data_IF_073624733461
#
_entry.id   IF_073624733461
#
_cell.length_a   1.000
_cell.length_b   1.000
_cell.length_c   1.000
_cell.angle_alpha   90.00
_cell.angle_beta   90.00
_cell.angle_gamma   90.00
#
_symmetry.space_group_name_H-M   'P 1'
#
loop_
_entity.id
_entity.type
_entity.pdbx_description
1 polymer ?
#
# COMPACT_ATOMS: atom_id res chain seq x y z
N UNK A 1 -12.87 15.77 3.68
CA UNK A 1 -11.61 16.26 3.65
C UNK A 1 -10.98 14.97 2.79
N UNK A 2 -10.07 15.19 1.88
CA UNK A 2 -9.18 14.17 1.38
C UNK A 2 -8.65 14.11 2.22
N UNK A 3 -7.64 12.53 2.84
CA UNK A 3 -7.11 11.86 3.75
C UNK A 3 -5.59 12.61 3.50
N UNK A 4 -4.57 12.98 4.43
CA UNK A 4 -3.07 13.63 4.24
C UNK A 4 -2.46 12.41 3.37
N UNK A 5 -1.97 13.18 1.86
CA UNK A 5 -0.97 11.84 1.45
C UNK A 5 -0.43 11.64 2.07
N UNK A 6 0.65 10.91 2.27
CA UNK A 6 2.00 10.53 3.53
C UNK A 6 2.90 10.88 2.16
N UNK A 7 3.67 11.96 3.39
CA UNK A 7 4.76 13.00 2.79
C UNK A 7 5.95 12.04 2.80
N UNK A 8 5.61 10.61 3.32
CA UNK A 8 7.09 10.02 3.73
C UNK A 8 7.64 9.09 1.86
N UNK A 9 8.20 8.96 1.00
CA UNK A 9 8.30 8.72 -0.22
C UNK A 9 8.29 6.64 -0.09
N UNK A 10 8.83 6.45 0.97
CA UNK A 10 8.51 5.08 1.25
C UNK A 10 7.29 4.33 1.27
N UNK A 11 6.01 5.22 2.32
CA UNK A 11 5.03 5.31 2.52
C UNK A 11 3.95 4.98 0.88
N UNK A 12 4.63 5.95 0.37
CA UNK A 12 4.28 6.31 -1.17
C UNK A 12 4.35 5.07 -1.98
N UNK A 13 5.71 5.04 -1.85
CA UNK A 13 6.20 3.00 -2.95
C UNK A 13 5.74 2.07 -2.26
N UNK A 14 5.02 1.98 -0.79
CA UNK A 14 4.31 0.54 -0.61
C UNK A 14 2.95 0.75 -0.96
N UNK A 15 2.15 1.81 -1.24
CA UNK A 15 0.71 2.64 -1.63
C UNK A 15 0.78 1.92 -3.15
N UNK A 16 2.11 2.24 -3.77
CA UNK A 16 1.38 2.56 -5.45
C UNK A 16 2.15 0.94 -5.90
N UNK A 17 2.57 0.40 -5.06
CA UNK A 17 3.19 -1.19 -5.35
C UNK A 17 1.89 -1.82 -5.15
N UNK A 18 1.22 -1.32 -4.31
CA UNK A 18 0.04 -2.37 -3.87
C UNK A 18 -1.16 -2.34 -4.88
N UNK A 19 -1.16 -1.25 -4.90
CA UNK A 19 -2.10 -0.71 -6.02
C UNK A 19 -2.53 -1.41 -7.34
N UNK A 20 -0.76 -1.00 -8.01
CA UNK A 20 -0.01 -2.04 -9.10
C UNK A 20 -0.43 -3.53 -8.90
N UNK A 21 0.38 -4.62 -8.01
CA UNK A 21 -0.18 -6.13 -7.53
C UNK A 21 -1.47 -6.09 -7.61
N UNK A 22 -2.64 -4.95 -7.17
CA UNK A 22 -3.68 -5.36 -6.79
C UNK A 22 -5.00 -5.27 -8.68
N UNK A 23 -4.44 -4.65 -9.54
CA UNK A 23 -4.27 -4.40 -10.83
C UNK A 23 -4.22 -4.96 -11.46
N UNK A 24 -2.83 -6.07 -11.45
CA UNK A 24 -2.08 -7.28 -12.11
C UNK A 24 -2.78 -8.63 -11.23
N UNK A 25 -3.65 -8.50 -10.58
CA UNK A 25 -4.77 -9.54 -10.53
C UNK A 25 -4.40 -10.45 -8.73
N UNK A 26 -3.86 -9.32 -7.80
CA UNK A 26 -4.64 -9.49 -6.55
C UNK A 26 -3.28 -10.03 -5.85
N UNK A 27 -1.88 -10.37 -6.32
CA UNK A 27 -1.09 -10.54 -5.35
C UNK A 27 -0.90 -9.43 -4.57
N UNK A 28 -0.80 -9.44 -3.17
CA UNK A 28 -0.22 -8.77 -1.96
C UNK A 28 1.44 -8.42 -2.43
N UNK A 29 1.50 -7.10 -2.55
CA UNK A 29 3.14 -6.23 -3.07
C UNK A 29 4.32 -7.05 -1.78
N UNK A 30 5.13 -7.38 -1.97
CA UNK A 30 6.48 -8.26 -1.64
C UNK A 30 7.26 -7.02 -1.15
N UNK A 31 7.63 -6.73 -0.06
CA UNK A 31 8.23 -5.18 0.35
C UNK A 31 9.90 -5.89 0.10
N UNK A 32 10.45 -5.24 -0.76
CA UNK A 32 11.88 -5.25 -1.46
C UNK A 32 13.07 -4.97 -0.66
N UNK A 33 12.51 -4.74 0.36
CA UNK A 33 13.38 -3.78 1.69
C UNK A 33 13.62 -5.05 3.09
N UNK A 34 14.90 -4.78 3.54
CA UNK A 34 15.36 -5.95 4.33
C UNK A 34 14.23 -5.93 5.96
N UNK A 35 13.75 -6.91 5.95
CA UNK A 35 13.01 -6.83 7.28
C UNK A 35 13.51 -6.15 8.68
N UNK A 36 12.64 -5.76 9.40
CA UNK A 36 12.84 -5.02 10.57
C UNK A 36 13.86 -3.31 10.03
N UNK A 37 14.13 -2.92 9.33
CA UNK A 37 14.36 -1.99 8.89
C UNK A 37 13.49 -0.59 8.60
N UNK A 38 13.62 0.56 9.13
CA UNK A 38 12.45 1.57 8.97
C UNK A 38 11.81 1.57 7.61
N UNK A 39 12.45 1.68 7.01
CA UNK A 39 12.11 1.41 5.31
C UNK A 39 11.19 0.87 4.93
N UNK A 40 11.58 -0.81 5.28
CA UNK A 40 10.43 -1.75 5.25
C UNK A 40 8.94 -1.88 5.85
N UNK A 41 9.81 -1.20 7.57
CA UNK A 41 8.10 -0.53 8.02
C UNK A 41 7.11 0.78 7.18
N UNK A 42 8.24 1.69 6.75
CA UNK A 42 6.96 2.46 5.87
C UNK A 42 6.79 1.84 5.16
N UNK A 43 7.46 1.44 4.12
CA UNK A 43 6.75 0.47 3.42
C UNK A 43 5.78 -0.24 3.23
N UNK A 44 5.78 -0.92 4.27
CA UNK A 44 4.42 -2.00 4.60
C UNK A 44 3.28 -1.22 5.03
N UNK A 45 3.61 -0.05 5.80
CA UNK A 45 2.45 0.77 6.10
C UNK A 45 1.83 1.39 5.16
N UNK A 46 2.17 1.99 4.13
CA UNK A 46 2.00 2.19 2.95
C UNK A 46 0.90 0.67 2.45
N UNK A 47 1.82 0.00 1.91
CA UNK A 47 0.93 -1.07 1.26
C UNK A 47 -0.15 -1.58 2.19
N UNK A 48 -0.36 -1.74 3.44
CA UNK A 48 -1.17 -2.23 4.39
C UNK A 48 -2.48 -1.27 3.89
N UNK A 49 -2.08 0.39 3.78
CA UNK A 49 -2.96 1.76 3.93
C UNK A 49 -3.76 1.40 2.42
N UNK A 50 -3.59 1.13 1.26
CA UNK A 50 -3.74 0.95 -0.26
C UNK A 50 -4.54 -0.24 0.05
N UNK A 51 -4.38 -1.86 0.46
CA UNK A 51 -4.99 -2.88 0.36
C UNK A 51 -6.00 -2.59 1.52
N UNK A 52 -6.45 -1.59 2.42
CA UNK A 52 -7.45 -1.75 2.92
C UNK A 52 -8.34 -0.99 2.36
N UNK A 53 -7.89 0.44 1.49
CA UNK A 53 -8.77 1.53 1.05
C UNK A 53 -9.35 0.59 -0.35
N UNK A 54 -8.74 -0.15 -0.66
CA UNK A 54 -8.90 -1.23 -2.33
C UNK A 54 -10.08 -1.83 -1.35
N UNK A 55 -10.12 -2.57 -0.86
CA UNK A 55 -11.30 -3.57 0.15
C UNK A 55 -12.31 -2.92 0.42
N UNK A 56 -12.47 -1.79 0.88
CA UNK A 56 -13.47 -0.84 1.08
C UNK A 56 -14.33 -0.78 -0.15
N UNK A 57 -13.02 0.12 -1.31
CA UNK A 57 -14.06 0.27 -2.83
C UNK A 57 -14.10 -0.67 -2.94
N UNK A 58 -14.08 -2.06 -3.01
CA UNK A 58 -14.55 -3.19 -3.69
C UNK A 58 -15.95 -3.72 -2.95
N UNK A 59 -15.76 -3.18 -1.52
CA UNK A 59 -17.42 -3.54 -1.03
C UNK A 59 -18.25 -2.52 -1.66
N UNK A 60 -17.78 -1.40 -1.63
CA UNK A 60 -19.13 -0.66 -2.77
C UNK A 60 -19.54 -0.72 -3.89
N UNK A 61 -18.83 -1.72 -4.56
CA UNK A 61 -19.04 -1.91 -5.95
C UNK A 61 -19.77 -3.20 -6.16
N UNK A 62 -20.09 -4.15 -4.81
CA UNK A 62 -20.44 -5.30 -4.95
C UNK A 62 -21.79 -5.22 -4.67
#
# INVERSE_FOLDING_TARGET
>A
MPAPVPKDPLVREGRDAAIDAYLRGGQPARCPYRRATKRALFWSLGAEQAGKALDQLMRIGA
#
